data_IF_218662396840
#
_entry.id   IF_218662396840
#
_cell.length_a   1.000
_cell.length_b   1.000
_cell.length_c   1.000
_cell.angle_alpha   90.00
_cell.angle_beta   90.00
_cell.angle_gamma   90.00
#
_symmetry.space_group_name_H-M   'P 1'
#
loop_
_entity.id
_entity.type
_entity.pdbx_description
1 polymer ?
#
# COMPACT_ATOMS: atom_id res chain seq x y z
N UNK A 1 -16.86 -10.52 -22.89
CA UNK A 1 -14.98 -10.12 -22.35
C UNK A 1 -16.05 -10.92 -20.83
N UNK A 2 -15.95 -12.42 -20.70
CA UNK A 2 -15.55 -12.71 -19.59
C UNK A 2 -14.49 -12.52 -18.76
N UNK A 3 -15.14 -11.53 -17.35
CA UNK A 3 -14.04 -11.20 -16.43
C UNK A 3 -13.90 -12.20 -15.72
N UNK A 4 -13.12 -13.50 -16.17
CA UNK A 4 -12.32 -14.52 -15.30
C UNK A 4 -11.61 -13.57 -13.70
N UNK A 5 -12.65 -14.11 -12.76
CA UNK A 5 -12.23 -13.89 -11.34
C UNK A 5 -10.26 -14.12 -10.65
N UNK A 6 -9.50 -13.40 -10.83
CA UNK A 6 -8.54 -13.72 -10.20
C UNK A 6 -8.12 -13.08 -8.69
N UNK A 7 -8.65 -14.25 -7.99
CA UNK A 7 -8.09 -14.28 -6.71
C UNK A 7 -6.78 -15.05 -6.14
N UNK A 8 -5.94 -14.33 -6.57
CA UNK A 8 -4.28 -14.95 -6.77
C UNK A 8 -4.00 -15.74 -5.58
N UNK A 9 -4.24 -16.92 -4.43
CA UNK A 9 -3.76 -17.27 -3.72
C UNK A 9 -2.58 -17.69 -3.78
N UNK A 10 -1.55 -17.05 -3.24
CA UNK A 10 0.23 -17.50 -3.49
C UNK A 10 -0.12 -18.39 -1.85
N UNK A 11 0.35 -19.23 -1.91
CA UNK A 11 0.37 -20.91 -0.32
C UNK A 11 1.79 -21.33 -0.49
N UNK A 12 2.26 -20.65 0.79
CA UNK A 12 3.48 -21.22 1.49
C UNK A 12 3.06 -21.90 2.84
N UNK A 13 3.89 -22.95 2.93
CA UNK A 13 3.45 -24.20 4.28
C UNK A 13 4.15 -23.12 5.87
N UNK A 14 3.58 -24.31 6.89
CA UNK A 14 3.93 -24.25 8.07
C UNK A 14 3.50 -25.71 8.28
N UNK A 15 3.52 -26.69 9.22
CA UNK A 15 3.42 -27.60 9.82
C UNK A 15 2.89 -27.10 11.31
N UNK A 16 2.44 -28.12 12.01
CA UNK A 16 2.22 -28.03 13.82
C UNK A 16 1.97 -29.13 14.07
N UNK A 17 1.97 -29.93 15.21
CA UNK A 17 1.59 -31.24 15.83
C UNK A 17 -0.27 -31.13 16.09
N UNK A 18 -0.96 -31.38 15.58
CA UNK A 18 -2.68 -31.75 15.40
C UNK A 18 -2.66 -32.22 13.97
N UNK A 19 -1.60 -31.96 13.27
CA UNK A 19 -2.16 -31.34 11.81
C UNK A 19 -2.14 -32.55 10.68
N UNK A 20 -1.70 -33.36 10.95
CA UNK A 20 -1.28 -34.88 9.82
C UNK A 20 -2.40 -35.12 9.18
N UNK A 21 -4.24 -34.81 9.94
CA UNK A 21 -4.92 -35.66 9.39
C UNK A 21 -5.25 -34.71 8.33
N UNK A 22 -5.66 -33.22 8.51
CA UNK A 22 -6.03 -31.84 7.79
C UNK A 22 -4.74 -31.80 6.85
N UNK A 23 -3.82 -32.03 6.83
CA UNK A 23 -2.64 -31.34 5.98
C UNK A 23 -2.90 -32.59 4.78
N UNK A 24 -2.99 -34.02 5.04
CA UNK A 24 -2.87 -35.16 3.78
C UNK A 24 -4.55 -34.84 3.07
N UNK A 25 -5.66 -34.23 3.87
CA UNK A 25 -6.82 -33.64 2.73
C UNK A 25 -6.49 -32.61 1.99
N UNK A 26 -6.10 -31.34 3.05
CA UNK A 26 -5.56 -30.58 1.63
C UNK A 26 -4.85 -30.59 0.60
N UNK A 27 -3.47 -31.56 1.22
CA UNK A 27 -3.08 -31.88 -0.45
C UNK A 27 -3.67 -32.80 -1.58
N UNK A 28 -4.57 -33.31 -1.11
CA UNK A 28 -5.21 -33.91 -2.32
C UNK A 28 -6.03 -32.85 -2.86
N UNK A 29 -6.61 -32.17 -2.09
CA UNK A 29 -7.17 -30.67 -2.34
C UNK A 29 -6.73 -30.32 -3.72
N UNK A 30 -5.08 -29.45 -2.80
CA UNK A 30 -3.99 -29.34 -4.01
C UNK A 30 -3.96 -30.15 -5.12
N UNK A 31 -3.98 -31.50 -4.96
CA UNK A 31 -3.59 -32.08 -6.54
C UNK A 31 -4.52 -31.95 -7.56
N UNK A 32 -6.55 -32.28 -7.24
CA UNK A 32 -7.39 -31.86 -7.41
C UNK A 32 -7.09 -30.51 -8.23
N UNK A 33 -6.83 -29.64 -7.98
CA UNK A 33 -6.73 -28.40 -8.40
C UNK A 33 -5.72 -28.00 -9.29
N UNK A 34 -4.87 -28.45 -9.18
CA UNK A 34 -3.47 -28.65 -10.21
C UNK A 34 -3.81 -29.74 -11.40
N UNK A 35 -4.93 -30.32 -11.23
CA UNK A 35 -4.93 -31.31 -12.28
C UNK A 35 -6.46 -30.65 -12.88
N UNK A 36 -7.23 -29.80 -12.24
CA UNK A 36 -8.00 -28.71 -12.74
C UNK A 36 -9.60 -29.48 -12.64
N UNK A 37 -9.99 -30.21 -11.41
CA UNK A 37 -10.65 -31.31 -11.13
C UNK A 37 -11.88 -30.07 -10.06
N UNK A 38 -12.19 -29.20 -10.57
CA UNK A 38 -12.49 -28.44 -9.41
C UNK A 38 -13.54 -28.66 -8.86
N UNK A 39 -14.63 -30.01 -9.71
CA UNK A 39 -15.87 -30.53 -9.02
C UNK A 39 -15.65 -31.55 -7.96
N UNK A 40 -14.23 -32.24 -7.92
CA UNK A 40 -13.37 -33.43 -6.89
C UNK A 40 -13.62 -32.61 -6.08
N UNK A 41 -12.36 -31.45 -6.15
CA UNK A 41 -11.71 -30.68 -5.30
C UNK A 41 -13.09 -30.08 -4.31
N UNK A 42 -14.20 -29.65 -4.72
CA UNK A 42 -15.20 -29.06 -3.75
C UNK A 42 -15.71 -30.24 -2.87
N UNK A 43 -15.81 -31.29 -3.65
CA UNK A 43 -16.57 -32.55 -2.90
C UNK A 43 -15.57 -33.01 -1.57
N UNK A 44 -14.58 -32.63 -1.61
CA UNK A 44 -13.49 -33.28 -1.25
C UNK A 44 -13.05 -31.93 0.38
N UNK A 45 -13.37 -30.74 0.04
CA UNK A 45 -13.66 -29.65 1.09
C UNK A 45 -14.94 -29.91 1.56
N UNK A 46 -15.95 -30.00 0.93
CA UNK A 46 -17.07 -30.22 1.70
C UNK A 46 -16.55 -31.70 2.71
N UNK A 47 -16.24 -32.45 2.62
CA UNK A 47 -15.45 -33.21 3.47
C UNK A 47 -14.49 -33.01 4.80
N UNK A 48 -14.04 -32.41 4.72
CA UNK A 48 -12.86 -31.60 5.55
C UNK A 48 -13.73 -30.61 6.00
N UNK A 49 -14.90 -29.67 5.55
CA UNK A 49 -15.95 -28.90 6.53
C UNK A 49 -17.12 -29.74 7.21
N UNK A 50 -17.25 -30.87 6.53
CA UNK A 50 -18.24 -31.83 7.74
C UNK A 50 -17.20 -32.62 8.73
N UNK A 51 -15.90 -32.57 8.86
CA UNK A 51 -15.22 -32.67 9.43
C UNK A 51 -14.65 -31.75 10.75
N UNK A 52 -14.57 -30.66 10.42
CA UNK A 52 -14.26 -29.60 10.76
C UNK A 52 -15.53 -28.84 11.68
N UNK A 53 -16.74 -29.15 11.19
CA UNK A 53 -17.71 -29.45 12.27
C UNK A 53 -17.93 -29.94 13.24
N UNK A 54 -17.67 -31.15 13.13
CA UNK A 54 -17.43 -32.28 14.27
C UNK A 54 -16.86 -32.22 15.22
N UNK A 55 -14.73 -31.65 14.53
CA UNK A 55 -14.40 -31.51 15.60
C UNK A 55 -14.18 -29.76 16.23
N UNK A 56 -15.14 -29.36 15.49
CA UNK A 56 -15.31 -27.83 16.36
C UNK A 56 -14.22 -26.67 16.05
N UNK A 57 -13.39 -27.13 14.64
CA UNK A 57 -11.97 -26.34 14.45
C UNK A 57 -12.20 -25.56 13.68
N UNK A 58 -12.63 -24.25 14.66
CA UNK A 58 -13.04 -23.20 13.82
C UNK A 58 -12.16 -22.67 12.69
N UNK A 59 -10.45 -22.79 12.59
CA UNK A 59 -10.05 -22.73 11.37
C UNK A 59 -10.26 -23.28 10.23
N UNK A 60 -10.77 -24.33 10.63
CA UNK A 60 -10.89 -25.36 9.75
C UNK A 60 -12.20 -24.89 8.18
N UNK A 61 -13.17 -24.53 9.29
CA UNK A 61 -14.57 -24.08 8.91
C UNK A 61 -14.26 -22.98 8.15
N UNK A 62 -13.52 -22.07 8.50
CA UNK A 62 -13.67 -20.58 7.77
C UNK A 62 -12.33 -21.22 6.45
N UNK A 63 -11.90 -21.73 6.76
CA UNK A 63 -11.05 -22.30 5.47
C UNK A 63 -12.09 -22.78 4.15
N UNK A 64 -12.86 -23.71 5.01
CA UNK A 64 -13.22 -24.13 3.98
C UNK A 64 -14.57 -23.41 3.26
N UNK A 65 -15.03 -22.54 3.96
CA UNK A 65 -15.91 -21.92 3.38
C UNK A 65 -15.46 -20.77 2.45
N UNK A 66 -14.14 -20.41 2.61
CA UNK A 66 -13.49 -19.61 1.57
C UNK A 66 -13.25 -20.32 -0.05
N UNK A 67 -12.86 -21.91 0.66
CA UNK A 67 -12.39 -22.60 -0.62
C UNK A 67 -13.88 -22.88 -1.72
N UNK A 68 -15.13 -23.34 -0.85
CA UNK A 68 -16.61 -23.47 -1.38
C UNK A 68 -16.51 -22.38 -2.35
N UNK A 69 -16.34 -21.24 -1.48
CA UNK A 69 -16.84 -19.64 -2.39
C UNK A 69 -15.72 -19.73 -3.28
N UNK A 70 -14.48 -19.89 -3.33
CA UNK A 70 -13.84 -20.08 -4.30
C UNK A 70 -14.23 -21.04 -5.62
N UNK A 71 -14.51 -22.27 -5.39
CA UNK A 71 -15.44 -23.21 -5.75
C UNK A 71 -16.65 -22.71 -6.83
N UNK A 72 -17.63 -21.91 -5.47
CA UNK A 72 -18.85 -21.85 -6.47
C UNK A 72 -18.67 -20.45 -7.09
N UNK A 73 -17.84 -19.57 -7.18
CA UNK A 73 -16.97 -19.01 -8.53
C UNK A 73 -16.47 -19.16 -9.99
N UNK A 74 -16.09 -20.53 -9.79
CA UNK A 74 -16.32 -21.49 -11.05
C UNK A 74 -17.18 -21.94 -11.71
N UNK A 75 -17.98 -22.87 -10.62
CA UNK A 75 -18.85 -23.89 -10.84
C UNK A 75 -20.34 -23.14 -11.00
N UNK A 76 -20.45 -21.92 -10.41
CA UNK A 76 -22.12 -21.54 -10.39
C UNK A 76 -22.13 -20.29 -10.69
N UNK A 77 -23.23 -19.67 -11.52
CA UNK A 77 -23.66 -18.73 -12.39
C UNK A 77 -24.06 -18.05 -11.21
N UNK A 78 -23.70 -16.41 -11.13
CA UNK A 78 -23.85 -15.50 -10.04
C UNK A 78 -23.33 -16.14 -8.51
N UNK A 79 -22.95 -16.77 -8.46
CA UNK A 79 -22.15 -17.47 -7.08
C UNK A 79 -22.12 -16.32 -6.01
N UNK A 80 -21.72 -14.84 -6.30
CA UNK A 80 -21.71 -13.85 -5.01
C UNK A 80 -22.78 -14.21 -4.29
N UNK A 81 -23.80 -14.12 -4.96
CA UNK A 81 -25.03 -14.05 -4.09
C UNK A 81 -25.35 -15.47 -3.21
N UNK A 82 -24.90 -16.52 -3.80
CA UNK A 82 -25.21 -17.80 -2.54
C UNK A 82 -23.83 -18.12 -1.76
N UNK A 83 -22.66 -17.25 -2.12
CA UNK A 83 -21.39 -16.69 -0.88
C UNK A 83 -22.00 -16.45 -0.12
N UNK A 84 -22.45 -14.66 -0.47
CA UNK A 84 -22.78 -13.87 0.78
C UNK A 84 -23.81 -14.34 1.58
N UNK A 85 -24.71 -15.45 1.15
CA UNK A 85 -25.68 -15.79 1.62
C UNK A 85 -25.58 -17.03 3.01
N UNK A 86 -23.97 -17.88 2.19
CA UNK A 86 -24.11 -18.65 2.92
C UNK A 86 -22.89 -18.24 4.22
N UNK A 87 -22.16 -16.92 4.17
CA UNK A 87 -21.47 -15.99 5.14
C UNK A 87 -22.80 -15.78 6.01
N UNK A 88 -23.57 -15.15 5.98
CA UNK A 88 -24.98 -15.19 6.58
C UNK A 88 -25.34 -15.93 7.24
N UNK A 89 -25.44 -17.07 7.01
CA UNK A 89 -26.07 -18.23 7.64
C UNK A 89 -24.97 -18.70 8.72
N UNK A 90 -23.57 -18.46 8.57
CA UNK A 90 -22.66 -19.11 9.05
C UNK A 90 -22.49 -17.78 10.46
N UNK A 91 -22.61 -16.88 9.75
CA UNK A 91 -22.27 -15.80 11.31
C UNK A 91 -23.63 -15.79 12.09
N UNK A 92 -24.94 -16.10 11.70
CA UNK A 92 -26.04 -16.64 12.81
C UNK A 92 -25.31 -17.87 13.53
N UNK A 93 -25.07 -18.67 13.04
CA UNK A 93 -24.17 -19.94 13.63
C UNK A 93 -23.18 -19.92 14.83
N UNK A 94 -22.17 -18.40 14.67
CA UNK A 94 -21.02 -18.77 14.80
C UNK A 94 -21.08 -17.53 16.26
N UNK A 95 -19.92 -17.70 17.15
CA UNK A 95 -19.20 -17.22 18.32
C UNK A 95 -17.77 -16.53 18.16
N UNK A 96 -17.74 -15.71 19.08
CA UNK A 96 -16.45 -14.61 18.58
C UNK A 96 -15.42 -16.22 19.16
N UNK A 97 -14.45 -16.48 18.63
CA UNK A 97 -13.82 -15.08 17.21
C UNK A 97 -14.44 -15.45 15.92
N UNK A 98 -14.78 -16.97 15.77
CA UNK A 98 -14.89 -17.40 14.26
C UNK A 98 -15.82 -16.17 13.78
N UNK A 99 -17.07 -15.66 14.72
CA UNK A 99 -18.00 -14.87 14.13
C UNK A 99 -17.17 -13.51 13.66
N UNK A 100 -16.28 -12.89 14.89
CA UNK A 100 -16.03 -11.71 13.81
C UNK A 100 -14.78 -11.65 12.62
N UNK A 101 -14.30 -13.03 12.37
CA UNK A 101 -13.45 -13.08 11.45
C UNK A 101 -14.57 -13.18 10.39
N UNK A 102 -16.00 -13.66 9.94
CA UNK A 102 -16.45 -14.27 9.26
C UNK A 102 -17.57 -12.84 8.92
N UNK A 103 -17.94 -11.89 9.80
CA UNK A 103 -18.33 -10.59 9.62
C UNK A 103 -17.38 -9.39 8.67
N UNK A 104 -15.57 -9.77 9.41
CA UNK A 104 -15.01 -8.65 8.66
C UNK A 104 -14.54 -9.48 7.41
N UNK A 105 -14.67 -10.72 7.19
CA UNK A 105 -14.80 -11.49 5.49
C UNK A 105 -15.65 -10.92 4.58
N UNK A 106 -17.23 -11.39 5.31
CA UNK A 106 -17.87 -10.22 4.37
C UNK A 106 -18.42 -9.44 4.08
N UNK A 107 -17.54 -8.43 4.86
CA UNK A 107 -17.57 -6.81 4.88
C UNK A 107 -16.84 -6.48 3.32
N UNK A 108 -15.61 -7.40 3.65
CA UNK A 108 -14.86 -7.33 2.47
C UNK A 108 -14.94 -8.00 1.10
N UNK A 109 -15.94 -8.88 0.93
CA UNK A 109 -16.70 -9.47 -0.26
C UNK A 109 -18.02 -8.30 -0.53
N UNK A 110 -18.63 -7.38 0.07
CA UNK A 110 -19.02 -6.24 -0.15
C UNK A 110 -18.79 -5.42 -0.59
N UNK A 111 -17.39 -5.49 -0.14
CA UNK A 111 -16.39 -3.93 -0.88
C UNK A 111 -15.72 -4.34 -2.05
N UNK A 112 -14.89 -5.28 -2.03
CA UNK A 112 -14.64 -6.42 -3.15
C UNK A 112 -15.83 -6.21 -4.61
N UNK A 113 -16.73 -6.33 -4.08
CA UNK A 113 -18.12 -6.24 -5.06
C UNK A 113 -18.56 -4.74 -5.94
N UNK A 114 -18.19 -4.31 -4.58
CA UNK A 114 -18.55 -2.33 -5.11
C UNK A 114 -17.43 -2.13 -6.04
N UNK A 115 -16.22 -2.28 -5.33
CA UNK A 115 -15.39 -2.13 -6.34
C UNK A 115 -14.62 -2.25 -7.75
N UNK A 116 -15.59 -3.59 -7.81
CA UNK A 116 -15.61 -4.15 -9.29
C UNK A 116 -16.35 -3.95 -10.01
N UNK A 117 -17.69 -3.45 -9.26
CA UNK A 117 -19.13 -2.98 -10.39
C UNK A 117 -19.35 -1.26 -10.16
N UNK A 118 -18.45 -0.71 -9.34
CA UNK A 118 -18.28 0.86 -9.03
C UNK A 118 -19.16 1.65 -10.10
N UNK A 119 -18.69 1.32 -11.63
CA UNK A 119 -19.55 1.84 -12.86
C UNK A 119 -21.33 1.95 -12.32
N UNK A 120 -21.61 0.47 -12.55
CA UNK A 120 -23.53 0.78 -12.69
C UNK A 120 -23.78 0.76 -11.36
N UNK A 121 -22.68 1.62 -10.16
CA UNK A 121 -23.46 2.03 -8.82
C UNK A 121 -23.58 4.07 -9.38
N UNK A 122 -22.85 4.24 -10.22
CA UNK A 122 -23.49 5.48 -10.68
C UNK A 122 -24.24 5.44 -11.56
N UNK A 123 -24.92 4.61 -12.16
CA UNK A 123 -26.08 4.77 -12.64
C UNK A 123 -27.36 4.41 -11.95
N UNK A 124 -27.33 3.82 -10.54
CA UNK A 124 -28.34 3.82 -9.85
C UNK A 124 -29.08 4.55 -9.13
N UNK A 125 -30.45 4.81 -9.11
CA UNK A 125 -31.22 5.89 -8.39
C UNK A 125 -31.23 5.36 -6.94
N UNK A 126 -30.88 5.76 -5.73
CA UNK A 126 -30.75 5.69 -4.63
C UNK A 126 -32.39 5.42 -3.84
N UNK A 127 -33.08 3.99 -3.52
CA UNK A 127 -33.81 3.69 -3.53
C UNK A 127 -34.72 4.37 -2.23
N UNK A 128 -34.23 4.51 -0.94
CA UNK A 128 -34.09 4.86 0.63
C UNK A 128 -34.37 3.55 1.28
N UNK A 129 -35.16 2.59 0.92
CA UNK A 129 -34.96 1.41 1.35
C UNK A 129 -34.26 -0.39 0.27
N UNK A 130 -34.26 -1.30 1.02
CA UNK A 130 -33.29 -2.22 0.32
C UNK A 130 -34.40 -2.72 -0.53
N UNK A 131 -34.49 -2.74 -1.70
CA UNK A 131 -35.22 -3.66 -2.54
C UNK A 131 -35.14 -5.03 -2.84
N UNK A 132 -33.81 -5.62 -2.15
CA UNK A 132 -34.77 -7.30 -1.89
C UNK A 132 -33.38 -7.40 -0.29
N UNK A 133 -33.87 -7.84 0.78
CA UNK A 133 -32.82 -7.83 2.12
C UNK A 133 -31.99 -8.81 1.78
N UNK A 134 -31.94 -9.97 0.88
CA UNK A 134 -31.29 -11.09 0.62
C UNK A 134 -30.07 -10.47 -0.38
N UNK A 135 -30.63 -10.14 -1.71
CA UNK A 135 -29.88 -9.59 -2.94
C UNK A 135 -29.18 -8.24 -2.56
N UNK A 136 -28.22 -8.44 -2.37
CA UNK A 136 -26.83 -7.09 -2.59
C UNK A 136 -26.88 -6.23 -3.48
N UNK A 137 -27.10 -7.42 -4.75
CA UNK A 137 -26.53 -6.77 -6.05
C UNK A 137 -27.82 -5.43 -5.98
N UNK A 138 -28.52 -5.77 -5.63
CA UNK A 138 -30.14 -4.90 -6.42
C UNK A 138 -29.40 -3.73 -5.06
N UNK A 139 -29.00 -4.14 -4.25
CA UNK A 139 -29.12 -2.43 -3.20
C UNK A 139 -27.94 -0.93 -4.00
N UNK A 140 -28.63 -0.09 -3.48
CA UNK A 140 -28.28 1.32 -4.22
C UNK A 140 -26.50 1.38 -2.78
N UNK A 141 -25.76 2.31 -3.16
CA UNK A 141 -24.91 2.72 -2.55
C UNK A 141 -24.60 2.48 -1.02
N UNK A 142 -25.76 3.49 -0.59
CA UNK A 142 -25.93 4.01 0.61
C UNK A 142 -26.58 2.73 1.53
N UNK A 143 -27.00 2.13 0.94
CA UNK A 143 -27.41 0.82 1.55
C UNK A 143 -26.05 -0.46 1.89
N UNK A 144 -25.56 -0.29 0.76
CA UNK A 144 -24.21 -1.57 0.71
C UNK A 144 -23.34 -1.10 1.64
N UNK A 145 -23.03 0.81 1.73
CA UNK A 145 -21.58 1.37 2.13
C UNK A 145 -21.98 0.70 4.24
N UNK A 146 -24.00 1.21 4.52
CA UNK A 146 -23.93 1.07 5.64
C UNK A 146 -23.86 -0.60 5.89
N UNK A 147 -24.28 -1.25 5.26
CA UNK A 147 -24.02 -2.64 5.72
C UNK A 147 -22.59 -3.08 6.31
N UNK A 148 -21.95 -2.53 5.02
CA UNK A 148 -20.06 -2.68 5.31
C UNK A 148 -19.74 -2.51 6.26
N UNK A 149 -20.46 -0.89 6.58
CA UNK A 149 -19.74 -0.41 8.19
C UNK A 149 -20.41 -0.88 9.19
N UNK A 150 -21.39 -1.62 9.29
CA UNK A 150 -22.30 -2.16 10.40
C UNK A 150 -21.03 -3.71 10.30
N UNK A 151 -20.62 -4.33 9.47
CA UNK A 151 -20.05 -5.38 9.55
C UNK A 151 -19.17 -5.35 10.31
N UNK A 152 -18.30 -3.91 9.50
CA UNK A 152 -16.73 -4.22 10.48
C UNK A 152 -16.47 -3.86 11.42
N UNK A 153 -17.34 -2.70 12.01
CA UNK A 153 -17.97 -2.46 13.57
C UNK A 153 -18.23 -3.55 14.16
N UNK A 154 -18.99 -4.36 13.95
CA UNK A 154 -19.63 -5.23 14.55
C UNK A 154 -17.99 -6.77 14.50
N UNK A 155 -17.43 -6.70 13.69
CA UNK A 155 -16.06 -7.82 13.61
C UNK A 155 -15.07 -7.09 14.76
N UNK A 156 -15.07 -6.19 15.09
CA UNK A 156 -14.37 -5.59 15.94
C UNK A 156 -15.15 -5.32 17.64
N UNK A 157 -16.26 -5.85 17.45
CA UNK A 157 -16.43 -6.44 18.97
C UNK A 157 -15.66 -7.40 19.88
N UNK A 158 -16.13 -7.57 20.89
CA UNK A 158 -15.20 -8.17 22.04
C UNK A 158 -13.42 -7.95 22.00
N UNK A 159 -13.47 -6.61 21.72
CA UNK A 159 -11.92 -6.23 21.69
C UNK A 159 -10.77 -7.11 22.35
N UNK A 160 -11.21 -7.05 23.80
CA UNK A 160 -10.02 -7.59 25.02
C UNK A 160 -10.20 -9.13 24.32
N UNK A 161 -10.77 -10.13 23.84
CA UNK A 161 -11.02 -11.13 23.33
C UNK A 161 -10.11 -11.11 21.99
N UNK A 162 -10.32 -10.72 21.12
CA UNK A 162 -9.55 -10.55 19.94
C UNK A 162 -8.01 -10.10 20.17
N UNK A 163 -7.82 -8.91 21.18
CA UNK A 163 -6.30 -8.66 21.65
C UNK A 163 -5.34 -9.67 21.99
N UNK A 164 -6.57 -10.88 22.69
CA UNK A 164 -5.33 -12.05 23.51
C UNK A 164 -5.17 -13.00 22.26
N UNK A 165 -5.88 -13.02 21.05
CA UNK A 165 -5.36 -14.56 20.00
C UNK A 165 -4.40 -13.80 19.69
N UNK A 166 -3.12 -14.40 19.73
CA UNK A 166 -1.91 -14.21 18.34
C UNK A 166 -2.55 -15.08 17.36
N UNK A 167 -1.97 -13.97 16.33
CA UNK A 167 -2.14 -14.14 14.99
C UNK A 167 -1.66 -15.31 13.99
N UNK A 168 -0.38 -16.13 15.08
CA UNK A 168 -0.30 -17.29 14.54
C UNK A 168 -1.28 -18.41 14.69
N UNK A 169 -2.10 -18.08 15.70
CA UNK A 169 -3.00 -19.29 15.56
C UNK A 169 -4.20 -19.64 14.36
N UNK A 170 -3.94 -18.80 13.73
CA UNK A 170 -4.56 -18.57 12.61
C UNK A 170 -3.80 -18.68 11.17
N UNK A 171 -2.72 -18.93 11.62
CA UNK A 171 -1.74 -18.70 10.62
C UNK A 171 -2.26 -19.62 8.85
N UNK A 172 -2.88 -20.49 8.96
CA UNK A 172 -3.34 -21.39 7.70
C UNK A 172 -4.38 -20.42 6.67
N UNK A 173 -5.15 -19.39 7.59
CA UNK A 173 -5.92 -18.63 7.21
C UNK A 173 -4.93 -17.21 6.60
N UNK A 174 -3.87 -17.40 7.03
CA UNK A 174 -3.09 -15.75 6.51
C UNK A 174 -2.14 -16.09 5.20
N UNK A 175 -2.16 -15.13 3.68
CA UNK A 175 -0.76 -15.15 3.31
C UNK A 175 -0.06 -14.01 3.76
N UNK A 176 1.18 -14.88 4.64
CA UNK A 176 2.18 -14.21 5.59
C UNK A 176 3.42 -13.88 4.39
N UNK A 177 3.15 -12.46 4.65
CA UNK A 177 4.59 -11.58 3.70
C UNK A 177 6.00 -11.68 5.32
N UNK A 178 6.72 -11.93 4.36
CA UNK A 178 8.04 -11.87 5.67
C UNK A 178 8.19 -10.62 6.36
N UNK A 179 8.54 -10.26 7.34
CA UNK A 179 8.31 -9.20 8.66
C UNK A 179 7.02 -8.62 9.11
N UNK A 180 5.53 -8.94 8.45
CA UNK A 180 4.87 -8.64 8.49
C UNK A 180 3.88 -9.04 10.29
N UNK A 181 4.39 -10.06 10.88
CA UNK A 181 3.80 -10.51 12.07
C UNK A 181 4.02 -9.25 12.79
N UNK A 182 5.44 -8.96 13.32
CA UNK A 182 5.56 -8.44 14.12
C UNK A 182 4.82 -6.43 14.24
N UNK A 183 4.30 -6.40 13.17
CA UNK A 183 3.38 -5.54 13.14
C UNK A 183 2.08 -5.24 13.35
N UNK A 184 1.73 -6.64 13.42
CA UNK A 184 0.49 -7.06 13.55
C UNK A 184 0.38 -8.22 13.94
N UNK A 185 0.67 -8.41 15.22
CA UNK A 185 0.86 -9.30 16.63
C UNK A 185 -0.32 -10.47 16.61
N UNK A 186 -1.73 -10.00 16.87
CA UNK A 186 -3.07 -10.17 17.24
C UNK A 186 -4.00 -10.06 16.10
N UNK A 187 -5.54 -11.25 16.32
CA UNK A 187 -6.39 -10.80 15.55
C UNK A 187 -6.79 -9.58 15.83
N UNK A 188 -7.25 -9.55 16.38
CA UNK A 188 -7.66 -7.57 16.36
C UNK A 188 -6.78 -6.42 15.31
N UNK A 189 -5.90 -6.65 15.50
CA UNK A 189 -4.66 -6.19 14.66
C UNK A 189 -5.03 -6.42 13.07
N UNK A 190 -5.35 -7.73 12.68
CA UNK A 190 -5.80 -7.94 11.26
C UNK A 190 -7.03 -7.76 10.90
N UNK A 191 -8.20 -7.59 11.83
CA UNK A 191 -9.26 -7.45 11.65
C UNK A 191 -9.62 -5.35 11.60
N UNK A 192 -8.63 -4.91 12.25
CA UNK A 192 -9.06 -3.32 12.34
C UNK A 192 -8.25 -3.32 10.97
N UNK A 193 -7.06 -3.84 10.65
CA UNK A 193 -6.25 -3.08 9.74
C UNK A 193 -7.53 -3.86 8.46
N UNK A 194 -7.97 -4.71 8.22
CA UNK A 194 -8.64 -5.00 6.86
C UNK A 194 -10.01 -4.30 7.13
N UNK A 195 -10.52 -3.27 8.06
CA UNK A 195 -11.40 -2.12 8.24
C UNK A 195 -11.10 -0.90 7.87
N UNK A 196 -9.18 -0.21 7.71
CA UNK A 196 -8.72 0.84 7.67
C UNK A 196 -9.15 0.66 6.58
N UNK A 197 -8.69 -0.56 5.73
CA UNK A 197 -8.29 -0.52 4.41
C UNK A 197 -9.97 0.14 3.66
N UNK A 198 -10.95 0.12 3.97
CA UNK A 198 -12.16 0.44 3.63
C UNK A 198 -12.47 2.32 4.19
N UNK A 199 -12.01 2.29 5.69
CA UNK A 199 -12.46 3.83 6.01
C UNK A 199 -11.21 4.35 5.78
N UNK A 200 -10.33 3.98 5.25
CA UNK A 200 -9.36 5.12 4.68
C UNK A 200 -9.09 5.64 3.24
N UNK A 201 -10.58 4.85 2.62
CA UNK A 201 -11.09 5.49 0.91
C UNK A 201 -11.49 6.50 0.98
N UNK A 202 -11.35 7.12 0.08
CA UNK A 202 -12.27 8.69 -0.25
C UNK A 202 -13.37 8.15 -1.44
N UNK A 203 -14.26 7.92 -0.71
CA UNK A 203 -15.50 7.44 -2.42
C UNK A 203 -16.80 8.91 -2.23
N UNK A 204 -15.81 9.69 -3.45
CA UNK A 204 -16.89 11.41 -4.24
C UNK A 204 -18.07 11.10 -4.44
N UNK A 205 -18.55 9.85 -4.32
CA UNK A 205 -20.05 9.44 -4.87
C UNK A 205 -21.15 9.29 -4.22
N UNK A 206 -20.63 9.27 -2.76
CA UNK A 206 -21.71 9.39 -1.29
C UNK A 206 -21.64 10.85 -0.84
N UNK A 207 -23.32 11.28 -1.56
CA UNK A 207 -23.85 12.11 -0.74
C UNK A 207 -23.73 12.71 0.57
N UNK A 208 -22.73 13.84 0.59
CA UNK A 208 -21.86 14.15 1.48
C UNK A 208 -22.76 15.01 2.35
N UNK A 209 -22.94 14.67 3.99
CA UNK A 209 -23.86 15.67 4.82
C UNK A 209 -23.19 16.45 4.75
N UNK A 210 -24.11 18.35 5.54
CA UNK A 210 -23.55 19.31 5.75
C UNK A 210 -22.50 19.40 6.76
N UNK A 211 -22.76 18.51 7.78
CA UNK A 211 -21.55 18.40 8.98
C UNK A 211 -20.84 17.58 8.80
N UNK A 212 -19.99 17.49 7.90
CA UNK A 212 -19.02 16.60 6.93
C UNK A 212 -17.82 16.47 8.29
N UNK A 213 -17.67 15.37 8.82
CA UNK A 213 -16.35 15.75 9.69
C UNK A 213 -14.98 15.64 8.89
N UNK A 214 -14.09 16.50 9.41
CA UNK A 214 -13.16 16.94 8.36
C UNK A 214 -12.15 17.22 9.68
N UNK A 215 -10.40 16.51 9.04
CA UNK A 215 -9.37 16.62 10.02
C UNK A 215 -8.44 18.22 9.50
N UNK A 216 -9.30 19.54 11.02
CA UNK A 216 -9.09 20.54 10.31
C UNK A 216 -8.35 21.06 11.69
N UNK A 217 -7.90 20.67 12.41
CA UNK A 217 -7.35 20.66 14.15
C UNK A 217 -6.03 20.67 13.75
N UNK A 218 -5.20 20.99 14.19
CA UNK A 218 -3.77 20.53 14.04
C UNK A 218 -3.28 19.71 15.35
N UNK A 219 -4.22 19.30 16.14
CA UNK A 219 -4.08 18.38 17.23
C UNK A 219 -3.69 17.17 16.93
N UNK A 220 -4.77 16.61 15.74
CA UNK A 220 -4.37 15.08 15.22
C UNK A 220 -3.04 14.81 14.90
N UNK A 221 -2.26 15.68 14.72
CA UNK A 221 -1.15 15.64 14.30
C UNK A 221 -0.06 15.93 15.59
N UNK A 222 -0.26 15.09 16.53
CA UNK A 222 0.05 14.85 18.13
C UNK A 222 0.92 13.98 18.41
N UNK A 223 1.81 13.07 19.25
CA UNK A 223 1.91 12.26 19.76
C UNK A 223 1.27 11.10 19.77
N UNK A 224 1.46 9.92 19.98
CA UNK A 224 0.49 8.57 20.11
C UNK A 224 -0.09 8.31 21.99
N UNK A 225 0.70 8.71 22.83
CA UNK A 225 -0.21 8.96 23.99
C UNK A 225 -1.12 10.07 24.20
N UNK A 226 -1.01 11.37 23.57
CA UNK A 226 -1.73 12.29 23.77
C UNK A 226 -3.03 11.96 22.54
N UNK A 227 -2.71 11.25 21.33
CA UNK A 227 -4.05 10.21 20.63
C UNK A 227 -4.73 9.43 21.14
N UNK A 228 -3.97 8.97 21.91
CA UNK A 228 -4.86 7.54 22.87
C UNK A 228 -5.90 8.01 23.72
N UNK A 229 -5.67 9.30 23.98
CA UNK A 229 -6.52 10.43 25.17
C UNK A 229 -7.77 11.40 24.34
N UNK A 230 -7.28 11.70 23.07
CA UNK A 230 -8.38 12.87 22.29
C UNK A 230 -9.44 11.99 22.18
N UNK A 231 -10.37 13.35 22.19
CA UNK A 231 -12.02 13.14 22.35
C UNK A 231 -12.40 12.90 20.92
N UNK A 232 -12.36 12.21 19.91
CA UNK A 232 -12.90 12.24 18.69
C UNK A 232 -14.65 11.65 18.75
N UNK A 233 -15.08 12.88 18.51
CA UNK A 233 -16.72 13.26 18.38
C UNK A 233 -16.85 13.80 17.24
N UNK A 234 -18.10 13.74 16.57
CA UNK A 234 -18.74 14.28 15.50
C UNK A 234 -20.42 14.36 15.22
N UNK A 235 -20.83 15.30 14.79
CA UNK A 235 -22.18 15.00 14.46
C UNK A 235 -22.65 13.51 13.32
N UNK A 236 -21.84 13.70 11.89
CA UNK A 236 -21.67 12.65 10.88
C UNK A 236 -20.80 11.49 11.70
N UNK A 237 -21.72 10.61 12.55
CA UNK A 237 -21.14 9.36 12.83
C UNK A 237 -21.20 8.51 12.04
N UNK A 238 -21.46 8.81 10.52
CA UNK A 238 -21.31 8.13 9.45
C UNK A 238 -19.96 7.80 8.69
N UNK A 239 -19.00 8.70 8.93
CA UNK A 239 -17.37 9.65 8.53
C UNK A 239 -16.76 8.42 8.76
N UNK A 240 -16.35 8.03 6.86
CA UNK A 240 -15.32 6.91 7.34
C UNK A 240 -13.97 7.42 8.00
N UNK A 241 -13.58 8.82 7.74
CA UNK A 241 -12.12 9.62 8.42
C UNK A 241 -12.54 9.05 9.66
N UNK A 242 -14.03 9.39 10.55
CA UNK A 242 -14.04 9.90 12.09
C UNK A 242 -13.98 7.77 12.18
N UNK A 243 -14.12 6.78 11.53
CA UNK A 243 -14.62 5.60 12.16
C UNK A 243 -12.15 5.24 12.12
N UNK A 244 -11.84 5.48 10.67
CA UNK A 244 -10.69 5.29 10.76
C UNK A 244 -9.55 6.07 12.05
N UNK A 245 -9.99 7.42 12.51
CA UNK A 245 -9.33 7.68 13.32
C UNK A 245 -9.63 7.07 14.97
N UNK A 246 -10.64 6.86 14.80
CA UNK A 246 -11.61 5.55 16.33
C UNK A 246 -10.81 4.48 16.06
N UNK A 247 -10.32 3.68 15.23
CA UNK A 247 -9.74 2.36 15.24
C UNK A 247 -8.22 2.40 14.96
N UNK A 248 -7.57 3.43 14.38
CA UNK A 248 -5.96 4.01 15.05
C UNK A 248 -5.94 4.16 16.74
N UNK A 249 -6.83 4.79 17.02
CA UNK A 249 -6.67 5.30 18.89
C UNK A 249 -7.05 4.15 19.28
N UNK A 250 -8.04 3.23 19.30
CA UNK A 250 -8.24 1.77 19.48
C UNK A 250 -6.92 1.07 19.71
N UNK A 251 -6.00 0.92 18.17
CA UNK A 251 -5.18 0.34 18.47
C UNK A 251 -3.83 0.64 18.95
N UNK A 252 -4.04 2.52 19.22
CA UNK A 252 -3.03 2.83 19.62
C UNK A 252 -3.02 2.41 21.06
N UNK A 253 -4.24 3.31 21.61
CA UNK A 253 -4.52 2.31 23.31
C UNK A 253 -3.77 0.58 23.61
N UNK A 254 -4.39 0.16 22.67
CA UNK A 254 -3.75 -1.34 23.37
C UNK A 254 -2.26 -0.95 22.99
N UNK A 255 -1.58 -1.16 22.17
CA UNK A 255 -0.33 -1.07 21.76
C UNK A 255 0.99 -0.75 22.91
N UNK A 256 0.19 0.52 23.12
CA UNK A 256 0.51 1.39 24.57
C UNK A 256 1.75 0.72 25.32
N UNK A 257 0.62 -0.59 25.89
CA UNK A 257 1.30 -1.19 26.93
C UNK A 257 2.18 -2.46 26.49
N UNK A 258 2.42 -3.03 24.73
CA UNK A 258 3.54 -3.27 24.70
C UNK A 258 5.00 -3.27 25.42
N UNK A 259 5.51 -4.08 25.22
CA UNK A 259 6.39 -4.44 25.72
C UNK A 259 7.82 -4.39 25.01
N UNK A 260 7.22 -4.01 23.78
CA UNK A 260 8.07 -4.27 22.23
C UNK A 260 7.45 -3.16 21.71
N UNK A 261 8.17 -2.16 21.04
CA UNK A 261 7.65 -0.78 20.37
C UNK A 261 6.74 -1.33 18.77
N UNK A 262 7.61 -2.08 18.08
CA UNK A 262 7.26 -2.39 17.22
C UNK A 262 5.66 -2.23 16.19
N UNK A 263 4.81 -2.75 16.75
CA UNK A 263 3.82 -2.74 16.23
C UNK A 263 2.83 -1.06 16.72
N UNK A 264 3.13 -0.68 17.75
CA UNK A 264 3.42 0.78 17.93
C UNK A 264 3.65 1.61 17.35
N UNK A 265 5.02 1.77 16.94
CA UNK A 265 6.03 2.20 16.25
C UNK A 265 5.17 2.18 14.34
N UNK A 266 4.66 1.17 13.84
CA UNK A 266 3.98 1.04 12.61
C UNK A 266 2.87 1.45 12.59
N UNK A 267 1.70 1.51 13.19
CA UNK A 267 0.30 2.01 13.45
C UNK A 267 0.10 3.47 13.82
N UNK A 268 1.39 3.92 14.40
CA UNK A 268 2.07 5.54 14.41
C UNK A 268 2.19 6.36 13.63
N UNK A 269 3.18 5.37 12.53
CA UNK A 269 3.36 6.05 11.31
C UNK A 269 1.95 5.93 10.21
N UNK A 270 1.76 5.15 10.26
CA UNK A 270 0.39 5.58 9.26
C UNK A 270 -0.47 6.06 9.74
N UNK A 271 -0.76 6.18 10.68
CA UNK A 271 -2.03 7.29 11.69
C UNK A 271 -1.55 8.53 10.80
N UNK A 272 -0.15 8.41 11.32
CA UNK A 272 0.39 10.09 11.17
C UNK A 272 0.35 10.53 9.78
N UNK A 273 0.71 9.23 8.68
CA UNK A 273 0.65 9.54 7.11
C UNK A 273 -1.16 9.94 6.66
N UNK A 274 -1.95 9.32 7.29
CA UNK A 274 -3.32 9.01 7.14
C UNK A 274 -3.56 10.93 7.86
N UNK A 275 -3.48 11.00 8.61
CA UNK A 275 -3.80 12.44 9.05
C UNK A 275 -3.45 13.63 8.40
N UNK A 276 -1.52 13.41 7.77
CA UNK A 276 -1.20 14.11 7.15
C UNK A 276 -2.06 14.29 5.79
N UNK A 277 -2.41 13.45 4.99
CA UNK A 277 -2.95 13.35 3.93
C UNK A 277 -4.38 13.81 3.81
N UNK A 278 -5.31 13.76 4.93
CA UNK A 278 -6.15 14.19 4.92
C UNK A 278 -6.56 15.60 5.58
N UNK A 279 -5.65 16.25 6.24
CA UNK A 279 -5.78 17.38 7.00
C UNK A 279 -6.07 18.38 5.84
N UNK A 280 -6.58 19.58 6.75
CA UNK A 280 -7.31 20.46 6.50
C UNK A 280 -7.23 22.13 7.28
N UNK A 281 -5.93 21.93 7.43
CA UNK A 281 -5.17 23.37 7.97
C UNK A 281 -3.76 23.51 7.32
N UNK A 282 -3.34 24.73 8.09
CA UNK A 282 -1.65 24.88 7.76
C UNK A 282 -0.99 24.46 8.46
N UNK A 283 0.09 24.45 7.32
CA UNK A 283 1.56 24.07 8.30
C UNK A 283 1.33 22.90 8.29
N UNK A 284 0.84 21.78 7.69
CA UNK A 284 0.71 20.30 7.88
C UNK A 284 1.99 19.47 7.99
N UNK A 285 3.00 20.36 7.12
CA UNK A 285 4.00 19.48 6.85
C UNK A 285 5.86 19.28 8.50
N UNK A 286 5.58 21.16 9.16
CA UNK A 286 6.23 21.59 9.65
C UNK A 286 5.42 20.59 11.28
N UNK A 287 4.75 20.24 11.26
CA UNK A 287 3.55 19.73 12.56
C UNK A 287 3.86 18.63 12.68
N UNK A 288 4.23 17.59 11.27
CA UNK A 288 4.33 16.46 10.80
C UNK A 288 5.72 16.04 11.10
N UNK A 289 6.75 16.79 10.85
CA UNK A 289 7.72 16.82 10.92
C UNK A 289 8.20 16.49 12.72
N UNK A 290 7.85 17.75 13.44
CA UNK A 290 7.92 17.78 14.56
C UNK A 290 7.51 16.86 15.37
N UNK A 291 6.34 16.22 15.34
CA UNK A 291 5.92 14.97 15.31
C UNK A 291 6.31 13.50 15.16
N UNK A 292 6.92 13.70 14.23
CA UNK A 292 7.83 12.26 13.70
C UNK A 292 9.23 12.90 14.65
N UNK A 293 9.96 13.90 14.92
CA UNK A 293 11.37 13.94 15.46
C UNK A 293 10.76 13.81 16.73
N UNK A 294 9.83 14.05 17.59
CA UNK A 294 9.49 14.09 19.18
C UNK A 294 8.75 12.41 19.31
N UNK A 295 8.20 11.85 18.49
CA UNK A 295 8.43 10.07 18.39
C UNK A 295 9.54 9.24 18.38
N UNK A 296 10.56 9.96 17.75
CA UNK A 296 11.95 9.22 17.77
C UNK A 296 12.76 9.00 18.61
N UNK A 297 12.35 10.59 19.32
CA UNK A 297 13.44 10.93 20.90
C UNK A 297 12.98 10.43 21.96
N UNK A 298 11.62 9.24 21.94
CA UNK A 298 11.38 8.68 22.80
C UNK A 298 12.25 7.52 23.70
N UNK A 299 13.08 6.73 21.75
CA UNK A 299 13.55 5.31 21.52
C UNK A 299 15.17 5.77 21.31
N UNK A 300 15.87 5.36 22.39
CA UNK A 300 17.40 4.60 22.02
C UNK A 300 18.05 3.52 21.14
N UNK A 301 17.19 3.18 20.91
CA UNK A 301 17.88 1.64 20.30
C UNK A 301 17.48 2.35 18.60
N UNK A 302 18.26 2.27 17.61
CA UNK A 302 18.64 2.91 16.63
C UNK A 302 17.67 2.09 15.17
N UNK A 303 16.96 0.65 15.72
CA UNK A 303 16.28 -0.06 15.34
C UNK A 303 14.93 0.68 15.21
N UNK A 304 14.67 1.05 16.57
CA UNK A 304 13.21 1.57 16.48
C UNK A 304 13.17 2.97 16.27
N UNK A 305 14.26 4.01 15.96
CA UNK A 305 14.55 5.15 15.52
C UNK A 305 14.68 5.44 14.24
N UNK A 306 14.68 4.07 13.42
CA UNK A 306 14.85 4.03 11.64
C UNK A 306 14.03 4.48 10.90
N UNK A 307 12.46 3.55 11.39
CA UNK A 307 11.11 3.90 10.75
C UNK A 307 10.57 5.55 10.84
N UNK A 308 11.09 6.03 11.49
CA UNK A 308 10.93 7.12 11.95
C UNK A 308 12.00 8.51 11.17
N UNK A 309 13.08 7.50 11.48
CA UNK A 309 13.60 8.61 10.65
C UNK A 309 14.20 8.35 8.87
N UNK A 310 13.43 7.81 8.70
CA UNK A 310 12.59 6.81 7.16
C UNK A 310 11.77 7.92 6.45
N UNK A 311 10.76 8.08 7.51
CA UNK A 311 9.71 9.04 7.44
C UNK A 311 10.04 10.33 6.97
N UNK A 312 10.84 10.83 7.80
CA UNK A 312 11.73 11.98 7.91
C UNK A 312 12.19 12.51 6.54
N UNK A 313 13.41 11.49 6.33
CA UNK A 313 13.89 11.34 4.92
C UNK A 313 13.05 11.64 3.59
N UNK A 314 12.58 10.68 3.51
CA UNK A 314 11.03 10.95 2.45
C UNK A 314 9.98 12.24 2.26
N UNK A 315 10.05 12.91 3.76
CA UNK A 315 9.20 13.96 3.88
C UNK A 315 10.27 15.03 3.03
N UNK A 316 11.56 14.65 3.09
CA UNK A 316 12.69 16.18 2.57
C UNK A 316 12.93 15.77 1.33
N UNK A 317 12.57 14.58 0.62
CA UNK A 317 12.81 13.70 -0.35
C UNK A 317 11.72 15.09 -1.09
N UNK A 318 10.58 14.59 -0.70
CA UNK A 318 9.48 15.17 -1.05
C UNK A 318 9.57 16.63 -1.64
N UNK A 319 10.09 17.70 0.01
CA UNK A 319 10.02 18.74 -0.61
C UNK A 319 11.28 19.34 -0.88
N UNK A 320 12.70 18.75 -1.19
CA UNK A 320 13.60 18.49 -2.35
C UNK A 320 13.27 18.68 -3.58
N UNK A 321 12.02 17.89 -4.36
CA UNK A 321 11.17 17.38 -5.41
C UNK A 321 10.50 19.20 -5.90
N UNK A 322 10.16 19.73 -4.96
CA UNK A 322 9.25 21.38 -4.71
C UNK A 322 10.86 22.48 -5.07
N UNK A 323 11.77 21.81 -4.99
CA UNK A 323 13.22 23.17 -5.26
C UNK A 323 12.72 23.50 -6.58
N UNK A 324 12.62 25.44 -6.90
CA UNK A 324 12.57 25.96 -7.99
C UNK A 324 13.41 27.25 -7.29
N UNK A 325 13.59 28.43 -8.06
CA UNK A 325 14.33 29.58 -7.67
C UNK A 325 13.46 30.39 -6.78
N UNK A 326 12.37 30.16 -6.29
CA UNK A 326 11.40 30.71 -5.96
C UNK A 326 11.41 30.35 -4.02
N UNK A 327 11.70 28.93 -4.06
CA UNK A 327 11.69 28.10 -3.28
C UNK A 327 13.07 28.08 -2.13
N UNK A 328 14.05 28.49 -2.65
CA UNK A 328 15.57 28.15 -1.98
C UNK A 328 15.78 27.46 -0.69
N UNK A 329 14.87 27.25 -0.04
CA UNK A 329 14.57 26.54 1.63
C UNK A 329 14.51 24.76 0.90
N UNK A 330 14.40 24.63 -0.34
CA UNK A 330 14.22 22.84 -0.48
C UNK A 330 15.47 22.53 -0.90
N UNK A 331 16.79 23.60 -1.48
CA UNK A 331 17.49 22.92 -2.37
C UNK A 331 18.46 22.10 -1.88
N UNK A 332 18.75 21.81 -0.34
CA UNK A 332 19.21 21.13 0.08
C UNK A 332 18.79 20.27 0.54
N UNK A 333 17.28 19.47 0.66
CA UNK A 333 16.51 18.70 0.95
C UNK A 333 17.11 17.59 0.68
N UNK A 334 16.88 17.07 -0.49
CA UNK A 334 17.32 15.92 -0.95
C UNK A 334 19.02 15.52 -0.32
N UNK A 335 19.95 15.92 -0.63
CA UNK A 335 20.81 15.87 0.22
C UNK A 335 20.62 15.87 1.53
N UNK A 336 19.96 16.06 2.69
CA UNK A 336 19.46 15.89 3.96
C UNK A 336 18.66 13.96 3.88
N UNK A 337 18.12 14.30 3.17
CA UNK A 337 17.49 12.71 2.87
C UNK A 337 18.31 12.01 2.56
N UNK A 338 19.36 12.40 1.72
CA UNK A 338 20.39 10.80 1.62
C UNK A 338 21.24 10.94 2.88
N UNK A 339 21.94 11.91 3.73
CA UNK A 339 22.52 12.00 5.17
C UNK A 339 21.71 10.82 5.49
N UNK A 340 20.24 11.17 5.93
CA UNK A 340 19.74 10.24 6.73
C UNK A 340 19.51 8.99 6.37
N UNK A 341 19.27 8.71 5.32
CA UNK A 341 19.10 7.14 4.69
C UNK A 341 20.35 6.49 4.78
N UNK A 342 21.50 7.03 4.71
CA UNK A 342 23.12 6.42 5.02
C UNK A 342 23.45 6.10 6.55
N UNK A 343 22.87 6.97 7.08
CA UNK A 343 22.68 6.87 8.45
C UNK A 343 21.59 5.63 8.75
N UNK A 344 20.67 5.62 8.62
CA UNK A 344 19.42 4.97 8.84
C UNK A 344 20.77 3.18 8.12
N UNK A 345 20.78 2.79 7.52
CA UNK A 345 21.59 1.88 6.97
C UNK A 345 23.14 1.50 7.49
N UNK A 346 23.55 2.45 7.98
CA UNK A 346 25.15 2.20 8.88
C UNK A 346 24.40 1.36 10.33
N UNK A 347 23.76 1.95 10.99
CA UNK A 347 22.81 2.06 12.04
C UNK A 347 21.80 1.03 12.36
N UNK A 348 20.98 0.69 11.41
CA UNK A 348 20.13 -0.11 11.41
C UNK A 348 19.88 -1.07 10.40
N UNK A 349 20.86 -1.53 9.66
CA UNK A 349 20.98 -2.49 8.42
C UNK A 349 20.22 -3.15 8.52
N UNK A 350 19.66 -4.39 8.88
CA UNK A 350 18.35 -5.21 9.23
C UNK A 350 17.41 -4.90 9.18
N UNK A 351 16.35 -3.46 9.52
CA UNK A 351 15.17 -3.02 9.06
C UNK A 351 14.76 -2.91 7.79
N UNK A 352 13.46 -2.81 7.55
CA UNK A 352 12.71 -2.66 6.38
C UNK A 352 12.82 -0.88 6.20
N UNK A 353 13.06 -0.26 7.40
CA UNK A 353 13.48 1.11 6.99
C UNK A 353 14.73 1.22 6.15
N UNK A 354 15.70 0.96 6.80
CA UNK A 354 16.97 0.75 5.78
C UNK A 354 16.86 0.11 4.04
N UNK A 355 16.22 -1.34 3.97
CA UNK A 355 15.92 -1.50 2.36
C UNK A 355 15.09 0.00 2.08
N UNK A 356 14.09 0.34 2.54
CA UNK A 356 13.73 1.89 2.46
C UNK A 356 14.59 3.11 1.75
N UNK A 357 15.64 3.08 3.23
CA UNK A 357 16.50 3.88 2.20
C UNK A 357 17.05 3.52 1.40
N UNK A 358 17.46 2.57 1.54
CA UNK A 358 18.37 1.90 -0.08
C UNK A 358 17.78 2.39 -1.08
N UNK A 359 16.71 1.86 -1.69
CA UNK A 359 15.59 2.28 -2.44
C UNK A 359 15.34 3.79 -2.62
N UNK A 360 14.69 4.81 -1.67
CA UNK A 360 14.76 5.85 -1.45
C UNK A 360 16.35 6.77 -2.04
N UNK A 361 17.54 6.57 -1.17
CA UNK A 361 18.82 6.91 -2.58
C UNK A 361 19.02 6.11 -3.54
N UNK A 362 18.85 5.27 -4.46
CA UNK A 362 19.02 4.52 -5.71
C UNK A 362 17.76 6.39 -6.30
N UNK A 363 17.34 6.35 -5.78
CA UNK A 363 15.85 7.20 -7.09
C UNK A 363 16.63 8.74 -7.01
N UNK A 364 17.28 9.10 -5.50
CA UNK A 364 17.92 10.73 -5.78
C UNK A 364 19.06 10.64 -6.53
N UNK A 365 20.14 9.62 -6.76
CA UNK A 365 21.22 9.64 -7.03
C UNK A 365 20.96 9.44 -8.66
N UNK A 366 19.55 9.00 -8.85
CA UNK A 366 19.61 8.50 -10.40
C UNK A 366 20.24 9.84 -11.30
N UNK A 367 21.01 8.93 -12.60
CA UNK A 367 21.26 10.20 -13.04
C UNK A 367 20.78 10.52 -14.41
N UNK A 368 20.25 11.90 -14.74
CA UNK A 368 19.81 12.56 -15.58
C UNK A 368 20.30 13.09 -16.58
N UNK A 369 20.42 13.01 -18.09
CA UNK A 369 20.78 14.33 -18.63
C UNK A 369 19.82 14.47 -20.11
N UNK A 370 19.90 15.65 -20.33
CA UNK A 370 18.75 16.18 -21.43
C UNK A 370 20.01 16.89 -22.10
N UNK A 371 20.22 16.91 -23.62
CA UNK A 371 20.80 17.89 -24.49
C UNK A 371 20.14 18.66 -25.41
N UNK A 372 20.36 19.88 -25.35
CA UNK A 372 19.70 20.40 -26.62
C UNK A 372 20.81 21.81 -27.33
N UNK A 373 20.97 21.34 -28.45
CA UNK A 373 21.24 22.11 -29.74
C UNK A 373 20.93 22.54 -30.58
N UNK A 374 21.09 23.65 -31.12
CA UNK A 374 20.48 24.08 -32.78
C UNK A 374 21.22 23.15 -33.53
N UNK A 375 19.56 23.06 -34.96
CA UNK A 375 19.90 22.23 -35.54
C UNK A 375 21.23 23.04 -36.71
N UNK A 376 21.07 23.88 -36.52
CA UNK A 376 21.78 24.78 -37.72
C UNK A 376 22.76 26.19 -36.70
N UNK A 377 23.95 25.60 -37.17
CA UNK A 377 25.03 26.60 -36.13
C UNK A 377 25.81 27.80 -37.65
N UNK A 378 26.24 28.87 -36.75
CA UNK A 378 26.81 29.58 -38.10
C UNK A 378 28.11 29.01 -38.54
N UNK A 379 28.75 29.16 -39.75
CA UNK A 379 29.83 29.16 -39.61
C UNK A 379 30.77 29.92 -38.83
N UNK A 380 31.96 28.89 -38.30
CA UNK A 380 33.48 29.29 -38.10
C UNK A 380 33.20 30.20 -36.90
N UNK A 381 31.78 30.26 -35.98
CA UNK A 381 31.37 30.80 -34.46
C UNK A 381 31.35 29.66 -33.62
N UNK A 382 31.39 30.09 -32.51
CA UNK A 382 30.82 29.66 -31.34
C UNK A 382 29.62 29.28 -31.31
N UNK A 383 29.11 27.67 -30.99
CA UNK A 383 27.91 27.46 -30.70
C UNK A 383 27.75 26.62 -29.47
N UNK A 384 26.46 27.03 -28.46
CA UNK A 384 26.38 26.63 -26.86
C UNK A 384 25.30 25.44 -27.21
N UNK A 385 25.56 24.53 -26.60
CA UNK A 385 24.59 23.01 -26.21
C UNK A 385 24.03 23.43 -25.06
N UNK A 386 22.61 23.54 -24.52
CA UNK A 386 22.27 23.77 -23.22
C UNK A 386 21.95 22.07 -22.68
N UNK A 387 22.33 21.90 -21.64
CA UNK A 387 22.53 20.83 -20.91
C UNK A 387 21.89 20.95 -19.45
N UNK A 388 20.92 19.78 -19.52
CA UNK A 388 20.12 19.89 -18.32
C UNK A 388 20.73 18.31 -17.44
N UNK A 389 20.92 18.33 -16.42
CA UNK A 389 21.69 17.30 -15.62
C UNK A 389 21.58 17.00 -14.43
N UNK A 390 21.72 15.85 -13.95
CA UNK A 390 21.76 15.80 -12.78
C UNK A 390 22.79 14.38 -12.59
N UNK A 391 23.31 14.44 -10.71
CA UNK A 391 24.05 13.49 -11.01
C UNK A 391 25.27 13.04 -11.38
N UNK A 392 25.63 14.08 -12.63
CA UNK A 392 26.92 13.69 -13.69
C UNK A 392 28.06 14.54 -13.25
N UNK A 393 29.27 14.00 -13.16
CA UNK A 393 30.78 15.29 -12.71
C UNK A 393 31.07 15.43 -14.33
N UNK A 394 30.75 14.78 -15.59
CA UNK A 394 31.42 15.46 -16.56
C UNK A 394 30.01 14.63 -17.82
N UNK A 395 30.55 15.22 -18.94
CA UNK A 395 30.12 14.79 -20.27
C UNK A 395 31.31 14.90 -21.04
N UNK A 396 31.38 13.66 -22.10
CA UNK A 396 32.29 13.76 -23.36
C UNK A 396 31.50 13.95 -24.10
N UNK A 397 32.44 14.86 -24.93
CA UNK A 397 31.48 14.92 -26.12
C UNK A 397 32.40 14.92 -27.92
N UNK A 398 31.71 14.25 -28.64
CA UNK A 398 32.62 14.37 -29.78
C UNK A 398 31.81 14.77 -31.18
N UNK A 399 32.68 15.12 -32.02
CA UNK A 399 31.70 15.96 -33.58
C UNK A 399 32.13 14.68 -34.44
N UNK A 400 31.26 13.96 -35.19
CA UNK A 400 31.98 13.84 -36.27
C UNK A 400 31.34 14.07 -37.74
N UNK A 401 32.32 13.83 -38.64
CA UNK A 401 32.18 14.16 -39.75
C UNK A 401 31.02 12.95 -40.71
N UNK A 402 30.21 13.00 -41.02
CA UNK A 402 28.92 12.17 -41.67
C UNK A 402 28.87 13.07 -43.59
N UNK A 403 28.22 11.49 -44.19
CA UNK A 403 27.80 12.35 -45.79
C UNK A 403 26.46 12.03 -46.00
N UNK A 404 25.49 12.74 -46.51
CA UNK A 404 24.21 12.28 -46.86
C UNK A 404 23.67 10.67 -46.53
N UNK A 405 24.61 9.91 -46.77
CA UNK A 405 24.31 8.61 -47.05
C UNK A 405 24.18 7.94 -45.88
N UNK A 406 25.47 8.55 -45.21
CA UNK A 406 25.64 7.60 -43.59
C UNK A 406 24.26 8.40 -42.54
N UNK A 407 23.81 9.50 -43.14
CA UNK A 407 22.71 10.61 -42.60
C UNK A 407 21.48 9.64 -42.68
N UNK A 408 21.13 9.31 -44.03
CA UNK A 408 20.44 8.63 -44.20
C UNK A 408 20.02 6.90 -43.55
N UNK A 409 21.19 6.22 -43.39
CA UNK A 409 21.23 4.91 -42.52
C UNK A 409 21.11 5.21 -41.31
N UNK A 410 21.55 6.15 -41.02
CA UNK A 410 21.55 6.58 -39.62
C UNK A 410 19.80 6.36 -39.00
N UNK A 411 19.04 7.19 -40.03
CA UNK A 411 17.34 7.24 -39.72
C UNK A 411 16.67 6.42 -39.88
N UNK A 412 17.32 5.26 -40.83
CA UNK A 412 16.62 3.60 -41.25
C UNK A 412 17.33 2.92 -39.15
N UNK A 413 17.89 3.27 -39.09
CA UNK A 413 18.25 2.29 -37.19
C UNK A 413 17.49 2.74 -36.26
N UNK A 414 16.35 1.96 -36.25
CA UNK A 414 15.31 2.18 -34.80
C UNK A 414 16.81 2.01 -33.50
N UNK A 415 17.15 0.70 -33.92
CA UNK A 415 17.98 -0.11 -32.32
C UNK A 415 19.20 1.14 -32.44
N UNK A 416 19.14 1.52 -30.88
CA UNK A 416 20.34 2.43 -29.97
C UNK A 416 21.70 1.75 -30.02
N UNK A 417 22.02 0.41 -30.02
CA UNK A 417 23.41 -0.13 -30.09
C UNK A 417 23.60 -0.60 -31.26
N UNK A 418 22.77 -0.37 -32.52
CA UNK A 418 23.45 -0.31 -33.65
C UNK A 418 23.40 1.11 -34.31
N UNK A 419 23.07 2.33 -33.92
CA UNK A 419 23.20 3.86 -33.92
C UNK A 419 24.43 4.07 -33.22
N UNK A 420 24.70 3.68 -32.15
CA UNK A 420 25.99 3.70 -31.57
C UNK A 420 27.25 2.97 -32.44
N UNK A 421 27.66 1.97 -32.95
CA UNK A 421 28.05 1.24 -33.50
C UNK A 421 28.64 2.13 -34.87
N UNK A 422 27.45 2.53 -35.36
CA UNK A 422 27.45 3.26 -37.04
C UNK A 422 28.41 4.58 -35.96
N UNK A 423 27.75 5.64 -35.39
CA UNK A 423 28.94 6.41 -34.36
C UNK A 423 30.36 6.51 -34.15
N UNK A 424 30.51 5.02 -33.72
CA UNK A 424 31.86 4.58 -33.28
C UNK A 424 32.61 3.99 -34.64
N UNK A 425 31.90 4.01 -35.98
CA UNK A 425 32.82 4.23 -36.86
C UNK A 425 32.98 5.06 -37.69
N UNK A 426 32.46 6.27 -37.40
CA UNK A 426 32.93 7.33 -38.07
C UNK A 426 33.86 8.28 -37.81
N UNK A 427 33.94 9.22 -38.46
CA UNK A 427 35.83 9.75 -38.47
C UNK A 427 35.37 10.99 -37.19
N UNK A 428 36.05 10.92 -36.02
CA UNK A 428 35.94 12.13 -34.86
C UNK A 428 36.54 13.06 -35.42
N UNK A 429 35.92 14.36 -35.33
CA UNK A 429 36.79 15.59 -36.17
C UNK A 429 36.98 16.45 -34.98
N UNK A 430 36.31 16.38 -33.93
CA UNK A 430 36.90 16.72 -32.80
C UNK A 430 36.26 16.23 -31.76
N UNK A 431 37.25 16.53 -30.35
CA UNK A 431 36.84 15.62 -28.74
C UNK A 431 37.29 16.48 -27.77
N UNK A 432 35.95 16.41 -26.78
CA UNK A 432 36.24 17.48 -25.60
C UNK A 432 35.31 16.46 -24.76
N UNK A 433 36.12 16.69 -23.22
CA UNK A 433 35.19 17.02 -22.08
C UNK A 433 34.90 18.04 -21.46
N UNK A 434 33.53 18.32 -20.97
CA UNK A 434 33.03 19.14 -20.02
C UNK A 434 32.98 18.68 -18.89
N UNK A 435 33.28 19.49 -18.04
CA UNK A 435 33.37 18.93 -16.74
C UNK A 435 31.87 20.10 -16.02
N UNK A 436 31.11 18.98 -15.41
CA UNK A 436 29.70 19.86 -15.01
C UNK A 436 29.68 20.15 -13.71
N UNK A 437 29.27 21.31 -13.09
CA UNK A 437 29.21 22.06 -12.07
C UNK A 437 28.76 21.32 -11.15
N UNK A 438 28.72 20.79 -9.78
CA UNK A 438 28.00 20.11 -9.06
C UNK A 438 28.11 20.81 -7.17
N UNK A 439 26.74 20.90 -7.14
CA UNK A 439 26.60 21.39 -6.11
C UNK A 439 26.78 20.81 -4.85
N UNK A 440 26.41 19.76 -4.96
CA UNK A 440 26.04 18.96 -4.34
C UNK A 440 24.94 18.20 -3.29
N UNK A 441 23.87 19.17 -4.02
CA UNK A 441 22.30 19.00 -3.40
C UNK A 441 21.69 18.04 -4.06
N UNK A 442 21.98 17.46 -4.78
CA UNK A 442 21.26 16.51 -5.99
C UNK A 442 20.33 16.80 -6.35
N UNK A 443 20.10 18.46 -6.97
CA UNK A 443 18.78 18.90 -8.01
C UNK A 443 19.07 18.60 -8.96
N UNK A 444 18.13 18.99 -10.15
CA UNK A 444 18.37 18.87 -11.39
C UNK A 444 18.66 19.97 -11.53
N UNK A 445 20.67 20.32 -12.17
CA UNK A 445 21.37 21.37 -12.75
C UNK A 445 20.67 22.03 -14.26
N UNK A 446 20.84 23.07 -14.82
CA UNK A 446 21.04 23.41 -16.22
C UNK A 446 22.38 24.46 -16.65
N UNK A 447 23.25 24.05 -17.51
CA UNK A 447 24.59 24.66 -18.07
C UNK A 447 24.83 24.69 -19.19
N UNK A 448 25.52 26.04 -20.15
CA UNK A 448 25.80 25.96 -21.31
C UNK A 448 27.62 25.30 -21.33
N UNK A 449 27.71 24.12 -22.51
CA UNK A 449 28.90 23.63 -22.81
C UNK A 449 29.00 24.59 -24.14
#
# INVERSE_FOLDING_TARGET
MKYTLALTFCLVFSMGFSQDSYDSLWKEVETLEKEGLTQSALKKVQFIASKAEKENNKVQRIKTLLYESKYALVLEEDAQLSIANNFKKRIENSVSPEKNMLQNLLANLYWQYFQQNRYRFYDRTNTGEKVDDTDFRTWDLETLFGEIDNLFKASLKNEKTLQAIDLSTIKELLIIKEESREFHPTLYDFLSHNALNFYQTDESSITQPAYKFEIDNPDYLCQAEMFSKMVLTSEDSTSTLLQALKIYQNLTQFHLNDKSPEALTQLNIERLRFVKQNARFDAVDSLYLETLQNEKNKFNDPNNIAPYDFEIAYLYYQQGRQYTEETPEHRWKLKEAIEICNRVMANAPKTTAAKNCESLKMQIEQVSLQVQAENFIPVQQHSRVLVTYKNLPSLEFKIYEFSKNQEKKLNEIYDKKEQLKLFNSLKIQEQWTATLPNEGDFQLHTTEV
#
